data_IF_662691371361
#
_entry.id   IF_662691371361
#
_cell.length_a   1.000
_cell.length_b   1.000
_cell.length_c   1.000
_cell.angle_alpha   90.00
_cell.angle_beta   90.00
_cell.angle_gamma   90.00
#
_symmetry.space_group_name_H-M   'P 1'
#
loop_
_entity.id
_entity.type
_entity.pdbx_description
1 polymer ?
#
# COMPACT_ATOMS: atom_id res chain seq x y z
N UNK A 1 -2.81 51.60 -84.68
CA UNK A 1 -1.98 52.78 -83.83
C UNK A 1 -1.19 51.99 -82.83
N UNK A 2 -0.11 52.40 -82.78
CA UNK A 2 0.55 52.08 -81.42
C UNK A 2 0.51 52.40 -80.59
N UNK A 3 1.22 52.09 -79.05
CA UNK A 3 1.75 52.72 -78.10
C UNK A 3 0.67 51.98 -76.68
N UNK A 4 0.62 51.66 -75.71
CA UNK A 4 1.74 51.14 -75.09
C UNK A 4 1.53 50.59 -73.58
N UNK A 5 2.18 49.80 -73.01
CA UNK A 5 2.12 48.96 -71.90
C UNK A 5 2.66 49.44 -70.63
N UNK A 6 2.40 48.60 -69.56
CA UNK A 6 2.93 48.01 -68.82
C UNK A 6 2.15 47.41 -67.54
N UNK A 7 2.31 46.05 -67.09
CA UNK A 7 3.01 45.04 -65.99
C UNK A 7 2.59 45.52 -64.55
N UNK A 8 1.68 43.98 -64.16
CA UNK A 8 2.60 43.32 -63.61
C UNK A 8 1.52 41.97 -63.48
N UNK A 9 1.79 40.68 -63.00
CA UNK A 9 1.34 39.59 -63.15
C UNK A 9 1.03 39.31 -61.10
N UNK A 10 0.24 38.24 -60.74
CA UNK A 10 -0.17 36.88 -61.27
C UNK A 10 -1.13 36.92 -60.21
N UNK A 11 -2.55 36.07 -60.97
CA UNK A 11 -3.38 34.79 -60.27
C UNK A 11 -2.67 34.07 -59.27
N UNK A 12 -3.23 33.86 -58.52
CA UNK A 12 -2.58 32.71 -57.15
C UNK A 12 -4.12 32.27 -56.71
N UNK A 13 -4.53 30.66 -56.43
CA UNK A 13 -5.56 30.41 -56.47
C UNK A 13 -6.06 29.71 -55.30
N UNK A 14 -7.99 29.59 -55.15
CA UNK A 14 -8.61 29.13 -53.55
C UNK A 14 -8.17 27.68 -53.38
N UNK A 15 -7.78 27.22 -52.21
CA UNK A 15 -8.82 26.48 -51.30
C UNK A 15 -8.25 26.74 -49.60
N UNK A 16 -9.35 27.19 -49.49
CA UNK A 16 -9.92 27.17 -47.84
C UNK A 16 -10.10 26.49 -46.85
N UNK A 17 -8.98 25.44 -46.25
CA UNK A 17 -9.07 24.54 -45.15
C UNK A 17 -10.03 25.09 -44.54
N UNK A 18 -11.60 24.19 -44.43
CA UNK A 18 -12.67 23.94 -43.26
C UNK A 18 -11.93 23.70 -41.80
N UNK A 19 -11.87 24.71 -40.89
CA UNK A 19 -11.84 24.49 -39.45
C UNK A 19 -12.94 23.68 -38.39
N UNK A 20 -13.36 22.71 -38.73
CA UNK A 20 -14.60 21.97 -37.95
C UNK A 20 -14.35 22.32 -36.57
N UNK A 21 -15.09 23.40 -35.86
CA UNK A 21 -14.94 23.42 -34.47
C UNK A 21 -14.80 22.45 -33.76
N UNK A 22 -13.69 22.92 -32.91
CA UNK A 22 -13.35 21.90 -31.72
C UNK A 22 -14.50 22.18 -30.37
N UNK A 23 -15.37 21.26 -30.63
CA UNK A 23 -16.03 21.03 -29.59
C UNK A 23 -15.37 20.93 -27.94
N UNK A 24 -16.10 22.01 -27.31
CA UNK A 24 -15.11 22.61 -25.77
C UNK A 24 -15.20 20.96 -25.23
N UNK A 25 -14.17 20.53 -24.86
CA UNK A 25 -13.74 19.52 -23.94
C UNK A 25 -14.77 19.58 -22.82
N UNK A 26 -16.12 18.96 -22.45
CA UNK A 26 -16.85 18.74 -21.38
C UNK A 26 -15.81 18.31 -20.52
N UNK A 27 -16.38 19.32 -19.04
CA UNK A 27 -15.17 19.40 -17.89
C UNK A 27 -16.06 18.11 -17.07
N UNK A 28 -15.90 16.81 -17.38
CA UNK A 28 -16.36 15.05 -17.08
C UNK A 28 -15.18 15.23 -15.41
N UNK A 29 -16.62 15.58 -14.48
CA UNK A 29 -15.83 15.83 -13.33
C UNK A 29 -15.72 14.11 -12.68
N UNK A 30 -14.48 13.65 -12.43
CA UNK A 30 -14.47 11.86 -11.97
C UNK A 30 -14.02 12.00 -10.76
N UNK A 31 -14.61 11.62 -10.44
CA UNK A 31 -14.42 10.82 -8.65
C UNK A 31 -13.74 9.82 -8.53
N UNK A 32 -12.80 9.13 -7.46
CA UNK A 32 -12.25 8.28 -7.63
C UNK A 32 -12.11 7.78 -5.99
N UNK A 33 -12.26 6.43 -6.09
CA UNK A 33 -12.40 5.50 -4.94
C UNK A 33 -10.89 5.87 -3.66
N UNK A 34 -11.27 5.54 -2.22
CA UNK A 34 -9.99 5.62 -1.62
C UNK A 34 -9.26 4.27 -2.27
N UNK A 35 -9.71 3.50 -2.79
CA UNK A 35 -8.34 2.56 -3.12
C UNK A 35 -7.70 3.12 -4.66
N UNK A 36 -8.21 3.73 -5.18
CA UNK A 36 -8.04 4.15 -6.34
C UNK A 36 -6.68 5.67 -5.88
N UNK A 37 -7.88 6.32 -5.52
CA UNK A 37 -6.55 7.54 -4.50
C UNK A 37 -5.11 6.73 -3.76
N UNK A 38 -5.25 5.67 -3.24
CA UNK A 38 -3.85 5.18 -2.87
C UNK A 38 -3.02 4.60 -4.11
N UNK A 39 -3.63 3.94 -4.87
CA UNK A 39 -2.86 3.44 -6.07
C UNK A 39 -2.07 4.33 -6.95
N UNK A 40 -2.67 5.81 -6.84
CA UNK A 40 -2.31 6.73 -7.68
C UNK A 40 -1.29 7.72 -7.00
N UNK A 41 -1.29 7.79 -5.14
CA UNK A 41 -0.77 8.50 -4.26
C UNK A 41 0.28 7.34 -3.63
N UNK A 42 1.22 6.19 -4.12
CA UNK A 42 1.64 5.45 -3.97
C UNK A 42 2.59 5.71 -2.64
N UNK A 43 3.14 6.88 -2.52
CA UNK A 43 4.20 7.30 -1.93
C UNK A 43 3.67 7.73 -0.21
N UNK A 44 2.70 8.31 -0.44
CA UNK A 44 1.97 8.71 0.71
C UNK A 44 1.94 7.70 1.77
N UNK A 45 1.81 6.31 1.29
CA UNK A 45 1.96 5.06 2.06
C UNK A 45 3.60 4.38 2.32
N UNK A 46 4.37 4.90 1.61
CA UNK A 46 5.63 4.23 1.70
C UNK A 46 5.68 3.25 0.51
N UNK A 47 5.45 2.99 -0.63
CA UNK A 47 4.86 2.20 -1.55
C UNK A 47 5.68 2.77 -3.01
N UNK A 48 6.86 3.80 -2.92
CA UNK A 48 7.23 4.55 -4.14
C UNK A 48 8.30 3.48 -4.84
N UNK A 49 9.00 2.81 -4.03
CA UNK A 49 10.20 2.16 -5.11
C UNK A 49 9.82 0.93 -4.21
N UNK A 50 10.33 -0.05 -5.04
CA UNK A 50 10.10 -1.85 -4.58
C UNK A 50 10.97 -2.19 -3.61
N UNK A 51 11.97 -1.88 -3.38
CA UNK A 51 12.89 -1.85 -2.09
C UNK A 51 12.04 -1.46 -1.09
N UNK A 52 11.62 0.03 -0.95
CA UNK A 52 10.88 -0.33 0.21
C UNK A 52 9.22 -0.51 0.36
N UNK A 53 8.93 -1.27 -1.11
CA UNK A 53 7.60 -1.64 -1.02
C UNK A 53 8.33 -2.57 -0.33
N UNK A 54 9.02 -4.02 -0.33
CA UNK A 54 9.41 -5.38 0.52
C UNK A 54 9.44 -5.01 2.11
N UNK A 55 10.18 -3.97 2.62
CA UNK A 55 10.57 -3.22 3.31
C UNK A 55 8.95 -2.86 4.50
N UNK A 56 8.47 -1.63 3.86
CA UNK A 56 7.24 -1.33 4.20
C UNK A 56 5.84 -2.63 4.93
N UNK A 57 6.04 -3.41 3.35
CA UNK A 57 5.10 -4.80 3.63
C UNK A 57 5.46 -5.72 4.81
N UNK A 58 6.70 -5.92 5.10
CA UNK A 58 7.30 -6.71 6.02
C UNK A 58 6.69 -6.16 7.60
N UNK A 59 7.23 -4.79 7.63
CA UNK A 59 6.97 -3.64 8.47
C UNK A 59 5.61 -3.75 8.87
N UNK A 60 4.84 -3.35 8.06
CA UNK A 60 3.09 -3.56 8.54
C UNK A 60 2.56 -4.81 8.69
N UNK A 61 3.16 -6.07 8.37
CA UNK A 61 2.44 -7.34 8.83
C UNK A 61 2.98 -7.53 10.02
N UNK A 62 4.26 -7.40 10.34
CA UNK A 62 5.04 -7.84 11.75
C UNK A 62 4.42 -6.72 13.08
N UNK A 63 4.19 -5.25 12.84
CA UNK A 63 3.09 -4.88 13.41
C UNK A 63 1.48 -5.15 13.42
N UNK A 64 0.96 -5.54 12.88
CA UNK A 64 -0.16 -6.13 12.66
C UNK A 64 -0.02 -7.28 13.47
N UNK A 65 1.02 -8.43 13.60
CA UNK A 65 1.29 -9.42 13.93
C UNK A 65 1.26 -9.24 15.80
N UNK A 66 1.84 -8.39 16.26
CA UNK A 66 2.41 -8.00 17.32
C UNK A 66 1.12 -7.90 17.97
N UNK A 67 0.11 -6.39 17.23
CA UNK A 67 -0.87 -5.65 17.64
C UNK A 67 -2.12 -6.93 18.03
N UNK A 68 -2.19 -7.88 16.73
CA UNK A 68 -2.99 -9.11 17.48
C UNK A 68 -2.54 -9.94 18.50
N UNK A 69 -1.51 -10.42 18.85
CA UNK A 69 -0.84 -10.90 20.36
C UNK A 69 -1.17 -10.30 21.06
N UNK A 70 -0.86 -9.63 21.73
CA UNK A 70 -0.65 -8.27 22.32
C UNK A 70 -2.66 -8.23 22.99
N UNK A 71 -3.03 -7.89 21.96
CA UNK A 71 -4.86 -7.42 22.26
C UNK A 71 -5.26 -8.82 23.00
N UNK A 72 -4.54 -9.80 23.05
CA UNK A 72 -5.69 -10.96 24.17
C UNK A 72 -4.45 -11.63 24.87
N UNK A 73 -3.31 -10.35 25.21
CA UNK A 73 -2.26 -10.95 26.12
C UNK A 73 -1.78 -12.23 26.26
N UNK A 74 -1.37 -12.18 24.70
CA UNK A 74 -0.26 -14.01 24.27
C UNK A 74 0.69 -13.61 24.13
N UNK A 75 1.53 -14.40 24.40
CA UNK A 75 3.15 -14.07 24.47
C UNK A 75 3.48 -14.05 22.60
N UNK A 76 3.49 -12.88 22.34
CA UNK A 76 3.99 -13.43 20.00
C UNK A 76 5.04 -13.66 19.78
N UNK A 77 4.37 -15.24 18.80
CA UNK A 77 5.38 -15.41 18.57
C UNK A 77 5.45 -14.85 16.69
N UNK A 78 5.99 -14.44 16.01
CA UNK A 78 6.18 -13.84 14.84
C UNK A 78 7.20 -14.65 13.76
N UNK A 79 6.65 -15.08 12.55
CA UNK A 79 7.26 -16.08 11.70
C UNK A 79 7.12 -15.18 10.68
N UNK A 80 8.20 -14.67 9.75
CA UNK A 80 7.97 -13.72 8.41
C UNK A 80 9.24 -14.32 7.40
N UNK A 81 9.07 -14.72 6.27
CA UNK A 81 9.70 -15.49 5.27
C UNK A 81 9.57 -15.00 4.47
N UNK A 82 10.58 -14.64 3.51
CA UNK A 82 10.74 -13.95 2.46
C UNK A 82 11.17 -14.78 1.47
N UNK A 83 10.56 -15.45 0.34
CA UNK A 83 10.92 -16.35 -0.53
C UNK A 83 11.09 -15.30 -1.77
N UNK A 84 12.50 -15.56 -2.45
CA UNK A 84 12.62 -15.28 -4.14
C UNK A 84 12.34 -15.98 -4.96
N UNK A 85 11.35 -15.31 -5.81
CA UNK A 85 10.64 -16.07 -6.80
C UNK A 85 11.80 -15.47 -8.14
N UNK A 86 12.17 -16.92 -8.95
CA UNK A 86 12.56 -16.73 -10.20
C UNK A 86 11.88 -16.38 -11.55
N UNK A 87 12.38 -15.28 -12.08
CA UNK A 87 11.13 -15.20 -13.30
C UNK A 87 10.85 -16.24 -13.89
N UNK A 88 10.77 -17.60 -14.33
CA UNK A 88 10.39 -18.66 -14.69
C UNK A 88 8.88 -18.55 -14.31
N UNK A 89 8.97 -19.38 -12.70
CA UNK A 89 8.62 -19.47 -11.42
C UNK A 89 7.54 -18.05 -11.75
N UNK A 90 7.57 -17.25 -11.41
CA UNK A 90 7.16 -15.95 -11.62
C UNK A 90 5.93 -15.39 -12.73
N UNK A 91 6.36 -15.70 -14.16
CA UNK A 91 5.81 -16.24 -15.47
C UNK A 91 4.86 -17.04 -15.12
N UNK A 92 5.14 -18.14 -14.93
CA UNK A 92 4.04 -19.89 -14.87
C UNK A 92 3.07 -19.13 -13.94
N UNK A 93 3.19 -18.38 -12.58
CA UNK A 93 1.92 -17.90 -11.89
C UNK A 93 1.19 -16.92 -12.46
N UNK A 94 1.42 -16.55 -12.95
CA UNK A 94 0.62 -15.08 -13.79
C UNK A 94 0.27 -15.68 -15.06
N UNK A 95 0.57 -16.91 -15.45
CA UNK A 95 -0.24 -17.39 -16.59
C UNK A 95 0.33 -17.00 -17.99
N UNK A 96 1.34 -16.53 -17.85
CA UNK A 96 2.36 -16.49 -19.03
C UNK A 96 2.94 -17.57 -18.90
N UNK A 97 2.57 -18.47 -20.08
CA UNK A 97 2.91 -19.32 -21.19
C UNK A 97 3.47 -18.68 -22.18
N UNK A 98 5.12 -19.09 -22.70
CA UNK A 98 5.71 -18.66 -23.80
C UNK A 98 5.26 -18.44 -25.05
N UNK A 99 3.62 -17.70 -25.05
CA UNK A 99 3.30 -17.57 -26.54
C UNK A 99 4.58 -16.85 -27.33
N UNK A 100 4.45 -17.31 -28.65
CA UNK A 100 5.24 -16.85 -29.68
C UNK A 100 4.52 -15.25 -29.91
N UNK A 101 5.25 -14.85 -30.47
CA UNK A 101 4.47 -13.19 -30.72
C UNK A 101 3.84 -13.20 -31.70
N UNK A 102 2.74 -13.01 -31.99
CA UNK A 102 2.09 -13.81 -33.33
C UNK A 102 1.88 -12.68 -34.40
N UNK A 103 2.27 -10.99 -33.73
CA UNK A 103 2.30 -10.00 -34.31
C UNK A 103 3.18 -8.86 -33.95
N UNK A 104 4.58 -9.57 -34.66
CA UNK A 104 5.78 -8.67 -34.43
C UNK A 104 5.60 -7.20 -34.80
N UNK A 105 4.73 -6.98 -35.95
CA UNK A 105 4.55 -5.23 -36.29
C UNK A 105 3.85 -4.57 -35.73
N UNK A 106 3.05 -5.11 -34.21
CA UNK A 106 2.56 -4.35 -33.16
C UNK A 106 3.64 -3.71 -32.70
N UNK A 107 4.53 -4.18 -32.51
CA UNK A 107 5.33 -3.71 -31.17
C UNK A 107 6.67 -2.80 -31.31
N UNK A 108 7.05 -1.79 -30.56
CA UNK A 108 7.76 -0.37 -30.79
C UNK A 108 9.00 -1.23 -30.80
N UNK A 109 9.64 -2.35 -30.42
CA UNK A 109 10.70 -2.80 -30.99
C UNK A 109 10.78 -4.11 -32.58
N UNK A 110 10.09 -3.92 -32.98
CA UNK A 110 9.77 -4.41 -34.37
C UNK A 110 10.64 -3.75 -35.72
N UNK A 111 11.65 -4.68 -35.82
CA UNK A 111 13.11 -4.43 -36.77
C UNK A 111 12.26 -4.58 -37.74
N UNK A 112 12.24 -4.31 -38.91
CA UNK A 112 11.59 -4.58 -39.95
C UNK A 112 13.79 -5.66 -40.71
N UNK A 113 13.22 -6.28 -41.27
CA UNK A 113 14.13 -7.45 -41.83
C UNK A 113 15.53 -6.29 -42.31
N UNK A 114 15.00 -5.51 -43.18
CA UNK A 114 16.24 -4.46 -43.82
C UNK A 114 16.78 -3.57 -42.48
N UNK A 115 16.08 -3.36 -41.50
CA UNK A 115 16.74 -2.64 -40.65
C UNK A 115 17.64 -3.30 -39.67
N UNK A 116 17.33 -4.62 -39.46
CA UNK A 116 17.95 -5.99 -38.94
C UNK A 116 19.29 -6.52 -39.40
N UNK A 117 19.23 -6.22 -40.86
CA UNK A 117 20.20 -6.46 -41.61
C UNK A 117 21.52 -5.47 -42.09
N UNK A 118 20.40 -4.16 -41.91
CA UNK A 118 21.80 -2.73 -41.37
C UNK A 118 22.36 -2.89 -39.81
N UNK A 119 21.82 -3.06 -39.23
CA UNK A 119 22.24 -3.26 -37.31
C UNK A 119 23.59 -4.11 -37.57
N UNK A 120 22.78 -5.41 -37.71
CA UNK A 120 23.83 -6.27 -37.63
C UNK A 120 24.78 -6.07 -38.54
N UNK A 121 24.97 -5.35 -39.85
CA UNK A 121 26.04 -5.25 -40.45
C UNK A 121 26.75 -4.30 -40.26
N UNK A 122 26.03 -3.35 -39.38
CA UNK A 122 27.01 -2.02 -38.24
C UNK A 122 28.00 -2.49 -37.01
N UNK A 123 27.17 -3.40 -36.34
CA UNK A 123 27.61 -4.10 -35.18
C UNK A 123 29.59 -5.28 -35.87
N UNK A 124 28.94 -6.10 -36.87
CA UNK A 124 29.64 -6.48 -37.80
C UNK A 124 30.85 -5.61 -37.80
N UNK A 125 30.62 -4.55 -38.58
CA UNK A 125 32.01 -3.37 -38.78
C UNK A 125 32.31 -2.77 -37.85
N UNK A 126 31.66 -2.62 -36.72
CA UNK A 126 32.62 -2.10 -35.38
C UNK A 126 33.35 -3.21 -34.40
N UNK A 127 32.43 -4.37 -34.75
CA UNK A 127 33.57 -5.91 -33.74
C UNK A 127 34.70 -5.86 -34.94
N UNK A 128 34.96 -5.88 -36.21
CA UNK A 128 35.37 -6.09 -37.04
C UNK A 128 36.83 -4.78 -37.18
N UNK A 129 36.29 -3.29 -36.84
CA UNK A 129 37.38 -2.40 -36.47
C UNK A 129 37.93 -2.87 -35.00
N UNK A 130 37.47 -3.21 -34.14
CA UNK A 130 37.90 -3.38 -32.58
C UNK A 130 38.76 -4.60 -32.89
N UNK A 131 38.45 -5.55 -33.25
CA UNK A 131 39.33 -6.22 -33.82
C UNK A 131 41.02 -5.93 -34.28
N UNK A 132 40.57 -5.15 -35.54
CA UNK A 132 41.39 -4.59 -35.58
C UNK A 132 42.70 -3.45 -35.17
N UNK A 133 41.55 -2.81 -34.11
CA UNK A 133 41.91 -1.87 -33.20
C UNK A 133 43.01 -2.75 -31.91
N UNK A 134 42.44 -3.81 -31.59
CA UNK A 134 43.10 -4.73 -30.72
C UNK A 134 44.37 -5.46 -30.80
N UNK A 135 44.64 -5.42 -32.21
CA UNK A 135 45.97 -5.92 -33.05
C UNK A 135 46.84 -5.21 -33.11
N UNK A 136 46.36 -3.95 -33.06
CA UNK A 136 47.41 -2.89 -33.45
C UNK A 136 48.11 -2.21 -31.97
N UNK A 137 47.56 -3.03 -30.74
CA UNK A 137 48.23 -2.43 -29.28
C UNK A 137 47.69 -1.30 -28.59
N UNK A 138 46.69 -0.86 -29.54
CA UNK A 138 46.31 0.71 -29.05
C UNK A 138 45.08 0.14 -27.80
N UNK A 139 44.93 0.65 -26.76
CA UNK A 139 44.04 0.81 -25.21
C UNK A 139 42.84 0.65 -26.13
N UNK A 140 41.75 -0.15 -25.81
CA UNK A 140 40.86 -0.48 -26.48
C UNK A 140 39.94 0.47 -25.35
N UNK A 141 39.46 1.65 -25.25
CA UNK A 141 38.22 2.20 -24.35
C UNK A 141 36.88 1.54 -25.42
N UNK A 142 36.39 0.65 -23.69
CA UNK A 142 35.07 0.30 -23.99
C UNK A 142 34.09 1.21 -24.71
N UNK A 143 33.02 0.95 -25.58
CA UNK A 143 32.63 1.79 -25.97
C UNK A 143 31.50 1.45 -24.44
N UNK A 144 31.43 2.61 -23.58
CA UNK A 144 30.20 3.10 -23.18
C UNK A 144 28.49 2.07 -23.50
N UNK A 145 28.23 1.22 -23.15
CA UNK A 145 26.96 0.34 -23.35
C UNK A 145 26.21 1.78 -23.93
N UNK A 146 25.77 1.61 -25.11
CA UNK A 146 24.90 2.79 -25.69
C UNK A 146 23.91 2.83 -24.45
N UNK A 147 23.57 3.58 -23.65
CA UNK A 147 22.00 3.90 -22.85
C UNK A 147 20.69 3.65 -23.93
N UNK A 148 20.34 2.69 -23.86
CA UNK A 148 19.33 2.04 -24.02
C UNK A 148 19.33 1.14 -22.67
N UNK A 149 18.34 2.09 -21.93
CA UNK A 149 17.79 2.49 -20.39
C UNK A 149 17.37 0.41 -20.18
N UNK A 150 18.29 -0.42 -19.93
CA UNK A 150 18.33 -2.08 -19.02
C UNK A 150 18.17 -1.71 -18.13
N UNK A 151 16.17 -1.19 -17.74
CA UNK A 151 15.67 -1.24 -16.29
C UNK A 151 15.99 -2.52 -15.88
N UNK A 152 16.51 -1.93 -14.19
CA UNK A 152 16.98 -3.61 -13.91
C UNK A 152 16.06 -4.33 -13.81
N UNK A 153 16.00 -5.71 -14.27
CA UNK A 153 15.09 -6.76 -14.63
C UNK A 153 14.08 -6.59 -12.43
N UNK A 154 12.83 -6.49 -12.88
CA UNK A 154 11.90 -6.72 -11.86
C UNK A 154 12.11 -7.23 -11.11
N UNK A 155 12.34 -7.76 -9.81
CA UNK A 155 12.52 -9.27 -8.91
C UNK A 155 11.46 -9.49 -8.05
N UNK A 156 10.98 -10.25 -7.71
CA UNK A 156 9.54 -10.85 -7.13
C UNK A 156 9.93 -11.60 -5.79
N UNK A 157 9.13 -11.16 -4.90
CA UNK A 157 9.31 -11.68 -3.72
C UNK A 157 8.02 -12.16 -3.01
N UNK A 158 7.82 -13.43 -2.54
CA UNK A 158 6.70 -13.91 -1.64
C UNK A 158 6.98 -13.43 -0.36
N UNK A 159 6.35 -12.77 0.24
CA UNK A 159 6.49 -12.07 1.93
C UNK A 159 5.29 -12.90 3.09
N UNK A 160 5.56 -13.62 3.59
CA UNK A 160 4.62 -14.55 4.52
C UNK A 160 4.80 -13.94 5.92
N UNK A 161 3.71 -13.86 6.61
CA UNK A 161 4.11 -13.14 8.16
C UNK A 161 2.98 -14.50 8.41
N UNK A 162 3.73 -14.91 9.68
CA UNK A 162 2.62 -16.06 10.38
C UNK A 162 2.90 -15.09 12.16
N UNK A 163 1.75 -15.35 12.96
CA UNK A 163 1.61 -15.33 13.86
C UNK A 163 0.51 -16.18 14.96
N UNK A 164 0.73 -15.85 16.29
CA UNK A 164 0.15 -16.97 17.58
C UNK A 164 -0.99 -15.61 17.94
N UNK A 165 -1.39 -15.01 16.74
CA UNK A 165 -2.05 -14.02 17.19
C UNK A 165 -3.57 -14.19 17.73
N UNK A 166 -4.72 -12.62 17.62
CA UNK A 166 -6.01 -13.60 18.16
C UNK A 166 -6.69 -14.28 16.55
N UNK A 167 -6.36 -13.76 15.67
CA UNK A 167 -7.29 -14.29 14.56
C UNK A 167 -7.88 -13.18 14.00
N UNK A 168 -8.84 -13.58 12.77
CA UNK A 168 -9.82 -12.46 12.23
C UNK A 168 -10.95 -13.53 12.42
N UNK A 169 -12.10 -12.90 12.00
CA UNK A 169 -13.23 -13.63 12.12
C UNK A 169 -13.59 -14.02 10.64
N UNK A 170 -14.55 -15.03 10.28
CA UNK A 170 -14.27 -15.69 9.13
C UNK A 170 -14.88 -14.60 7.63
N UNK A 171 -15.72 -14.12 8.41
CA UNK A 171 -16.80 -13.29 7.54
C UNK A 171 -16.46 -12.36 7.35
N UNK A 172 -15.39 -11.58 8.11
CA UNK A 172 -14.81 -10.27 8.01
C UNK A 172 -13.41 -10.39 7.20
N UNK A 173 -12.60 -11.54 6.93
CA UNK A 173 -11.65 -11.40 6.80
C UNK A 173 -11.62 -10.49 4.98
N UNK A 174 -12.86 -10.88 4.23
CA UNK A 174 -12.57 -10.02 2.76
C UNK A 174 -12.87 -8.19 2.87
N UNK A 175 -13.49 -7.77 3.98
CA UNK A 175 -13.51 -6.59 4.00
C UNK A 175 -12.62 -5.88 4.75
N UNK A 176 -11.63 -6.99 5.33
CA UNK A 176 -10.69 -6.27 6.55
C UNK A 176 -9.64 -5.60 5.21
N UNK A 177 -9.06 -6.88 4.39
CA UNK A 177 -7.66 -6.53 3.67
C UNK A 177 -8.71 -5.63 2.22
N UNK A 178 -9.73 -6.58 1.58
CA UNK A 178 -10.19 -5.48 0.26
C UNK A 178 -10.91 -4.70 0.48
N UNK A 179 -11.55 -3.66 1.89
CA UNK A 179 -11.64 -2.33 1.39
C UNK A 179 -10.51 -1.46 2.01
N UNK A 180 -10.71 -0.61 1.46
CA UNK A 180 -9.59 0.46 1.63
C UNK A 180 -10.38 1.42 2.53
N UNK A 181 -9.66 2.37 4.12
CA UNK A 181 -10.18 2.36 4.88
C UNK A 181 -11.25 1.85 5.16
N UNK A 182 -10.98 0.70 5.79
CA UNK A 182 -11.87 -0.04 6.58
C UNK A 182 -10.93 -1.06 7.66
N UNK A 183 -11.01 -1.49 9.19
CA UNK A 183 -10.54 -1.77 10.27
C UNK A 183 -11.03 -1.84 11.34
N UNK A 184 -10.55 -1.90 12.24
CA UNK A 184 -10.93 -1.92 14.00
C UNK A 184 -9.83 -1.16 14.66
N UNK A 185 -9.41 -0.45 14.00
CA UNK A 185 -8.60 0.41 15.12
C UNK A 185 -8.68 2.29 15.08
N UNK A 186 -10.31 2.62 14.86
CA UNK A 186 -11.03 3.61 14.89
C UNK A 186 -11.33 4.04 16.25
N UNK A 187 -11.14 3.50 17.16
CA UNK A 187 -11.22 3.94 18.63
C UNK A 187 -9.86 4.77 19.36
N UNK A 188 -9.88 5.51 20.17
CA UNK A 188 -9.07 6.18 20.59
C UNK A 188 -7.99 5.22 21.58
N UNK A 189 -7.47 4.72 21.12
CA UNK A 189 -6.47 3.71 21.89
C UNK A 189 -4.85 3.49 21.31
N UNK A 190 -4.46 3.82 22.00
CA UNK A 190 -2.80 3.10 21.50
C UNK A 190 -2.60 1.66 20.49
N UNK A 191 -2.02 2.24 19.46
CA UNK A 191 -1.94 0.90 18.54
C UNK A 191 -0.54 1.41 17.69
N UNK A 192 -0.33 0.45 17.21
CA UNK A 192 0.88 0.84 16.00
C UNK A 192 1.03 1.63 15.08
N UNK A 193 -0.49 1.13 14.46
CA UNK A 193 -0.62 1.50 12.79
C UNK A 193 -2.12 2.49 13.50
N UNK A 194 -1.93 3.52 12.88
CA UNK A 194 -3.32 4.60 13.12
C UNK A 194 -4.19 4.31 12.00
N UNK A 195 -4.19 3.96 10.90
CA UNK A 195 -4.93 4.59 10.14
C UNK A 195 -5.49 2.87 9.49
N UNK A 196 -5.13 1.70 9.77
CA UNK A 196 -5.49 0.35 9.38
C UNK A 196 -5.34 0.31 7.63
N UNK A 197 -4.31 0.74 7.13
CA UNK A 197 -4.26 0.77 5.78
C UNK A 197 -3.37 0.06 5.01
N UNK A 198 -1.71 -0.17 6.32
CA UNK A 198 -0.88 -0.95 5.62
C UNK A 198 -0.82 -2.67 5.01
N UNK A 199 -1.60 -3.41 5.09
CA UNK A 199 -2.10 -4.61 4.45
C UNK A 199 -2.71 -4.36 3.41
N UNK A 200 -3.15 -3.16 3.32
CA UNK A 200 -4.25 -2.87 2.26
C UNK A 200 -3.12 -2.28 1.20
N UNK A 201 -2.35 -1.32 1.39
CA UNK A 201 -1.47 -1.19 0.76
C UNK A 201 -1.02 -1.61 0.10
N UNK A 202 -0.15 -2.48 0.68
CA UNK A 202 0.60 -3.99 0.27
C UNK A 202 0.29 -4.92 -0.65
N UNK A 203 -1.20 -5.24 -0.82
CA UNK A 203 -2.34 -5.62 -1.47
C UNK A 203 -2.65 -4.68 -2.61
N UNK A 204 -2.15 -3.53 -2.66
CA UNK A 204 -3.10 -2.48 -3.41
C UNK A 204 -1.42 -3.03 -4.92
N UNK A 205 -0.78 -2.65 -3.66
CA UNK A 205 1.15 -2.95 -4.76
C UNK A 205 0.99 -4.32 -5.42
N UNK A 206 0.91 -5.42 -4.66
CA UNK A 206 0.78 -6.84 -5.22
C UNK A 206 0.04 -6.56 -6.58
N UNK A 207 -1.35 -6.25 -6.44
CA UNK A 207 -1.72 -6.37 -7.37
C UNK A 207 -1.44 -5.33 -8.86
N UNK A 208 -1.03 -4.35 -8.01
CA UNK A 208 -0.58 -3.51 -9.27
C UNK A 208 0.95 -3.82 -9.98
N UNK A 209 1.78 -4.52 -9.39
CA UNK A 209 3.16 -5.25 -9.70
C UNK A 209 3.29 -6.52 -10.37
N UNK A 210 2.33 -7.03 -9.49
CA UNK A 210 2.04 -9.00 -9.59
C UNK A 210 1.11 -9.42 -10.29
N UNK A 211 -0.32 -8.82 -10.16
CA UNK A 211 -1.44 -9.19 -10.54
C UNK A 211 -2.29 -10.11 -9.47
N UNK A 212 -1.40 -11.03 -8.94
CA UNK A 212 -1.90 -11.94 -8.27
C UNK A 212 -2.64 -11.37 -6.50
N UNK A 213 -3.46 -12.72 -5.89
CA UNK A 213 -4.24 -12.39 -4.96
C UNK A 213 -3.15 -12.51 -4.13
N UNK A 214 -3.48 -12.32 -2.49
CA UNK A 214 -3.52 -12.44 -1.48
C UNK A 214 -3.89 -13.57 -1.05
N UNK A 215 -2.78 -14.54 -0.03
CA UNK A 215 -3.58 -15.28 0.52
C UNK A 215 -3.25 -15.58 2.15
N UNK A 216 -4.60 -15.68 2.66
CA UNK A 216 -5.05 -15.53 4.18
C UNK A 216 -5.39 -17.24 4.86
N UNK A 217 -4.90 -17.13 5.50
CA UNK A 217 -5.59 -18.31 6.91
C UNK A 217 -5.59 -17.79 8.25
N UNK A 218 -6.61 -17.96 8.76
CA UNK A 218 -6.99 -17.20 9.68
C UNK A 218 -7.84 -18.60 10.89
N UNK A 219 -7.14 -18.47 12.22
CA UNK A 219 -7.88 -19.43 12.92
C UNK A 219 -8.07 -18.24 14.45
N UNK A 220 -9.28 -18.58 15.20
CA UNK A 220 -9.78 -18.07 16.30
C UNK A 220 -9.54 -19.01 17.65
N UNK A 221 -9.17 -18.45 19.16
CA UNK A 221 -9.05 -19.46 20.09
C UNK A 221 -10.39 -20.42 20.14
N UNK A 222 -11.74 -19.82 19.75
CA UNK A 222 -12.83 -20.18 20.21
C UNK A 222 -13.47 -21.17 18.72
N UNK A 223 -12.28 -21.23 17.92
CA UNK A 223 -13.00 -22.08 16.59
C UNK A 223 -12.49 -23.10 16.46
N UNK A 224 -13.12 -23.91 15.71
CA UNK A 224 -12.21 -25.44 15.51
C UNK A 224 -11.78 -25.26 14.07
N UNK A 225 -12.23 -24.42 13.46
CA UNK A 225 -11.57 -24.13 11.92
C UNK A 225 -10.68 -22.93 11.47
N UNK A 226 -9.86 -23.37 10.51
CA UNK A 226 -8.90 -22.24 10.12
C UNK A 226 -9.99 -21.79 8.90
N UNK A 227 -10.10 -20.65 9.04
CA UNK A 227 -10.50 -19.68 7.68
C UNK A 227 -9.51 -19.42 6.46
N UNK A 228 -9.90 -20.12 4.96
CA UNK A 228 -8.88 -19.56 4.36
C UNK A 228 -9.88 -18.94 3.13
N UNK A 229 -8.74 -17.85 3.28
CA UNK A 229 -9.31 -16.43 1.78
C UNK A 229 -8.16 -16.45 1.22
N UNK A 230 -8.12 -16.37 -0.25
CA UNK A 230 -8.01 -16.07 -1.75
C UNK A 230 -8.66 -15.01 -2.09
N UNK A 231 -7.93 -13.43 -1.94
CA UNK A 231 -8.89 -12.62 -2.62
C UNK A 231 -8.28 -11.30 -3.26
N UNK A 232 -8.00 -10.66 -4.24
CA UNK A 232 -7.91 -9.30 -4.64
C UNK A 232 -8.45 -8.25 -4.43
N UNK A 233 -8.50 -7.01 -4.89
CA UNK A 233 -9.70 -5.66 -4.65
C UNK A 233 -9.58 -5.12 -5.68
N UNK A 234 -10.81 -4.92 -5.83
CA UNK A 234 -11.16 -4.00 -7.23
C UNK A 234 -11.27 -2.34 -6.68
N UNK A 235 -9.64 -2.08 -7.32
CA UNK A 235 -9.26 -0.51 -7.22
C UNK A 235 -10.05 0.63 -7.29
N UNK A 236 -11.01 0.14 -8.37
CA UNK A 236 -12.27 1.42 -8.95
C UNK A 236 -12.98 1.59 -7.90
N UNK A 237 -14.08 0.23 -7.69
CA UNK A 237 -15.05 -0.17 -6.65
C UNK A 237 -14.56 -0.07 -5.03
N UNK A 238 -13.29 0.04 -4.56
CA UNK A 238 -12.90 0.19 -3.30
C UNK A 238 -13.65 -1.52 -2.58
N UNK A 239 -14.05 -2.58 -3.28
CA UNK A 239 -14.21 -3.52 -2.82
C UNK A 239 -13.39 -5.08 -2.74
N UNK A 240 -13.68 -5.89 -2.12
CA UNK A 240 -13.10 -7.30 -2.21
C UNK A 240 -13.16 -7.81 -3.44
N UNK A 241 -12.41 -8.31 -4.14
CA UNK A 241 -12.71 -9.44 -5.21
C UNK A 241 -12.17 -10.93 -4.17
N UNK A 242 -12.89 -11.59 -4.18
CA UNK A 242 -13.05 -13.35 -3.33
C UNK A 242 -12.61 -14.03 -5.03
N UNK A 243 -11.50 -14.98 -4.51
CA UNK A 243 -11.30 -15.91 -5.20
C UNK A 243 -11.92 -17.16 -4.66
N UNK A 244 -11.47 -17.35 -3.41
CA UNK A 244 -11.77 -18.70 -2.35
C UNK A 244 -11.87 -18.24 -1.07
N UNK A 245 -13.05 -18.57 -0.46
CA UNK A 245 -12.82 -18.08 1.16
C UNK A 245 -14.03 -20.02 1.62
N UNK A 246 -12.97 -20.15 2.34
CA UNK A 246 -13.40 -21.29 3.03
C UNK A 246 -13.01 -21.99 4.48
N UNK A 247 -13.54 -23.03 4.97
CA UNK A 247 -12.99 -23.16 6.40
C UNK A 247 -12.04 -24.31 5.92
N UNK A 248 -11.42 -24.83 6.62
CA UNK A 248 -10.77 -26.19 6.78
C UNK A 248 -10.24 -26.53 8.12
N UNK A 249 -10.34 -27.77 8.72
CA UNK A 249 -10.19 -28.06 9.98
C UNK A 249 -8.75 -28.26 10.44
N UNK A 250 -9.31 -27.99 11.60
CA UNK A 250 -8.34 -26.54 12.37
C UNK A 250 -7.38 -27.98 13.31
N UNK A 251 -6.78 -29.39 12.83
CA UNK A 251 -6.56 -30.26 13.84
C UNK A 251 -4.86 -29.63 14.70
N UNK A 252 -4.53 -28.77 14.25
CA UNK A 252 -3.32 -28.69 15.03
C UNK A 252 -3.88 -27.54 16.45
N UNK A 253 -5.16 -27.38 16.34
CA UNK A 253 -5.43 -26.17 17.16
C UNK A 253 -4.71 -25.19 17.30
N UNK A 254 -4.42 -24.48 15.84
CA UNK A 254 -3.58 -23.27 15.94
C UNK A 254 -4.46 -21.96 15.74
N UNK A 255 -4.04 -20.89 16.60
CA UNK A 255 -4.97 -19.76 16.51
C UNK A 255 -3.46 -18.50 16.23
N UNK A 256 -4.42 -17.65 15.31
CA UNK A 256 -3.64 -16.69 14.85
C UNK A 256 -3.87 -15.88 13.25
N UNK A 257 -2.78 -15.53 12.74
CA UNK A 257 -2.84 -14.97 11.17
C UNK A 257 -1.75 -16.05 10.43
N UNK A 258 -1.87 -15.70 9.03
CA UNK A 258 -0.90 -16.00 8.24
C UNK A 258 -1.30 -15.54 6.94
N UNK A 259 -0.22 -14.52 6.51
CA UNK A 259 -0.78 -13.65 5.56
C UNK A 259 0.56 -14.38 4.55
N UNK A 260 0.25 -13.94 3.54
CA UNK A 260 1.14 -14.67 2.38
C UNK A 260 0.53 -13.76 0.83
N UNK A 261 2.17 -12.95 0.37
CA UNK A 261 1.72 -11.32 -0.09
C UNK A 261 2.99 -11.80 -1.39
N UNK A 262 2.96 -11.32 -2.72
CA UNK A 262 4.02 -11.12 -4.01
C UNK A 262 3.65 -10.22 -4.36
N UNK A 263 4.94 -9.51 -4.40
CA UNK A 263 5.56 -8.66 -4.02
C UNK A 263 6.84 -8.24 -5.45
N UNK A 264 6.91 -6.85 -6.01
CA UNK A 264 8.35 -6.54 -6.49
C UNK A 264 8.68 -5.94 -5.41
N UNK A 265 10.05 -6.40 -5.29
CA UNK A 265 10.88 -5.78 -4.72
C UNK A 265 12.38 -5.86 -4.81
N UNK A 266 13.40 -5.63 -3.94
CA UNK A 266 14.71 -5.33 -3.99
C UNK A 266 15.40 -5.56 -2.62
N UNK A 267 15.80 -6.84 -2.79
CA UNK A 267 16.39 -7.70 -1.59
C UNK A 267 17.94 -7.06 -1.15
N UNK A 268 18.87 -7.19 -2.16
CA UNK A 268 19.94 -6.28 -2.56
C UNK A 268 19.99 -5.29 -1.49
N UNK A 269 19.45 -3.83 -1.67
CA UNK A 269 19.21 -2.81 -1.31
C UNK A 269 18.67 -2.65 0.02
N UNK A 270 17.59 -3.60 0.39
CA UNK A 270 17.24 -3.59 1.67
C UNK A 270 17.20 -4.54 2.65
N UNK A 271 17.95 -5.57 2.83
CA UNK A 271 18.27 -6.83 3.07
C UNK A 271 18.47 -5.67 4.85
N UNK A 272 19.71 -4.96 4.92
CA UNK A 272 20.37 -4.23 5.91
C UNK A 272 19.21 -3.80 7.05
N UNK A 273 18.16 -3.14 5.92
CA UNK A 273 17.34 -1.70 6.75
C UNK A 273 16.16 -2.54 7.17
N UNK A 274 16.04 -4.14 6.45
CA UNK A 274 14.53 -5.02 7.04
C UNK A 274 15.78 -5.78 8.09
N UNK A 275 16.38 -6.31 7.88
CA UNK A 275 17.40 -7.01 9.12
C UNK A 275 17.98 -6.12 10.99
N UNK A 276 17.69 -4.83 10.58
CA UNK A 276 17.60 -3.41 11.07
C UNK A 276 16.70 -3.52 11.94
N UNK A 277 15.43 -3.16 11.36
CA UNK A 277 14.04 -3.44 11.75
C UNK A 277 13.81 -4.37 12.25
N UNK A 278 14.02 -5.31 12.37
CA UNK A 278 13.89 -6.83 13.18
C UNK A 278 14.71 -6.94 14.37
N UNK A 279 15.81 -6.09 14.19
CA UNK A 279 16.67 -6.21 15.64
C UNK A 279 16.29 -5.28 16.49
N UNK A 280 15.65 -4.00 16.02
CA UNK A 280 15.09 -2.96 16.58
C UNK A 280 13.74 -3.60 17.29
N UNK A 281 12.95 -3.87 16.52
CA UNK A 281 11.64 -4.75 17.09
C UNK A 281 11.70 -5.80 18.44
N UNK A 282 13.19 -6.45 18.49
CA UNK A 282 13.62 -7.59 19.08
C UNK A 282 13.90 -6.90 20.43
N UNK A 283 14.74 -5.68 20.41
CA UNK A 283 15.18 -5.07 21.55
C UNK A 283 13.47 -4.23 22.53
N UNK A 284 12.97 -3.52 21.51
CA UNK A 284 11.68 -3.06 21.99
C UNK A 284 10.69 -3.90 22.29
N UNK A 285 10.39 -5.45 21.99
CA UNK A 285 9.72 -6.68 22.58
C UNK A 285 10.27 -7.03 22.58
N UNK A 286 10.64 -7.29 24.44
CA UNK A 286 11.63 -8.21 24.85
C UNK A 286 10.89 -9.71 25.10
N UNK A 287 9.37 -9.50 25.15
CA UNK A 287 8.68 -10.31 25.05
C UNK A 287 8.10 -11.18 23.86
N UNK A 288 8.24 -10.60 23.26
CA UNK A 288 8.36 -11.36 21.48
C UNK A 288 9.27 -12.37 21.11
N UNK A 289 9.37 -13.45 20.64
CA UNK A 289 9.97 -14.22 19.30
C UNK A 289 9.96 -14.07 18.20
N UNK A 290 10.81 -13.64 17.73
CA UNK A 290 10.73 -13.92 15.82
C UNK A 290 11.39 -14.88 15.17
N UNK A 291 10.83 -15.12 13.94
CA UNK A 291 11.68 -15.87 13.48
C UNK A 291 11.69 -15.42 12.41
N UNK A 292 13.00 -15.20 11.59
CA UNK A 292 13.03 -14.64 10.67
C UNK A 292 14.01 -15.41 9.27
N UNK A 293 13.63 -15.73 8.19
CA UNK A 293 13.92 -16.47 6.91
C UNK A 293 13.96 -15.51 5.81
N UNK A 294 15.10 -15.82 5.13
CA UNK A 294 15.56 -15.58 3.70
C UNK A 294 15.38 -17.23 2.84
N UNK A 295 15.04 -17.30 1.88
CA UNK A 295 15.01 -18.12 1.02
C UNK A 295 15.11 -18.03 -0.40
N UNK A 296 15.86 -18.71 -1.25
CA UNK A 296 16.45 -18.22 -2.32
C UNK A 296 16.59 -19.40 -3.21
N UNK A 297 16.53 -19.96 -4.41
CA UNK A 297 16.89 -21.14 -5.19
C UNK A 297 18.31 -21.77 -4.83
N UNK A 298 19.03 -20.71 -4.38
CA UNK A 298 20.64 -20.85 -4.53
C UNK A 298 20.54 -20.78 -2.23
N UNK A 299 20.94 -21.99 -2.25
CA UNK A 299 20.96 -21.94 -0.36
C UNK A 299 21.74 -21.39 0.05
N UNK A 300 23.10 -21.54 -0.47
CA UNK A 300 24.26 -20.45 -0.41
C UNK A 300 23.27 -19.11 0.43
N UNK A 301 22.89 -18.68 -0.30
CA UNK A 301 22.22 -17.03 0.03
C UNK A 301 21.05 -17.33 1.51
N UNK A 302 20.54 -18.30 2.23
CA UNK A 302 19.47 -18.40 2.62
C UNK A 302 19.85 -17.80 4.13
N UNK A 303 18.89 -17.16 4.56
CA UNK A 303 19.27 -16.71 6.09
C UNK A 303 18.31 -17.11 6.95
N UNK A 304 18.73 -17.64 8.13
CA UNK A 304 17.78 -17.59 9.19
C UNK A 304 18.54 -17.04 9.97
N UNK A 305 17.43 -15.86 11.22
CA UNK A 305 17.76 -15.69 12.06
C UNK A 305 16.70 -15.93 13.31
N UNK A 306 16.97 -16.49 14.41
CA UNK A 306 16.18 -16.24 15.47
C UNK A 306 16.07 -15.08 16.54
N UNK A 307 14.90 -14.32 17.16
CA UNK A 307 15.37 -13.74 18.43
C UNK A 307 14.56 -14.34 18.88
N UNK A 308 15.49 -14.97 20.24
CA UNK A 308 14.59 -14.97 21.12
C UNK A 308 13.93 -14.50 22.28
N UNK A 309 13.05 -14.33 22.89
CA UNK A 309 12.37 -13.57 24.11
C UNK A 309 13.33 -13.38 24.94
N UNK A 310 13.32 -12.54 25.70
CA UNK A 310 14.44 -12.22 27.09
C UNK A 310 13.31 -12.35 28.14
N UNK A 311 12.42 -11.87 28.18
CA UNK A 311 11.22 -11.84 29.30
C UNK A 311 9.86 -12.52 29.18
N UNK A 312 8.66 -13.31 29.51
CA UNK A 312 7.81 -13.50 29.71
C UNK A 312 6.41 -12.36 30.39
N UNK A 313 7.42 -11.59 30.98
CA UNK A 313 6.46 -9.96 31.45
C UNK A 313 6.12 -9.50 30.04
N UNK A 314 4.71 -9.44 29.84
CA UNK A 314 4.24 -8.42 29.02
C UNK A 314 3.65 -6.86 29.56
N UNK A 315 3.98 -5.90 28.93
CA UNK A 315 2.93 -4.46 29.69
C UNK A 315 1.59 -4.64 29.30
N UNK A 316 0.97 -4.39 30.23
CA UNK A 316 -0.66 -3.73 30.45
C UNK A 316 -1.32 -3.64 28.96
N UNK A 317 -2.24 -4.49 28.75
CA UNK A 317 -3.16 -4.35 27.16
C UNK A 317 -3.34 -2.50 27.19
N UNK A 318 -3.18 -1.76 26.40
CA UNK A 318 -3.50 -0.30 26.25
C UNK A 318 -5.25 -0.42 26.25
N UNK A 319 -5.77 0.82 26.56
CA UNK A 319 -6.83 0.68 27.14
C UNK A 319 -7.67 1.60 25.96
N UNK A 320 -8.57 1.87 25.77
CA UNK A 320 -9.90 2.50 24.77
C UNK A 320 -9.86 4.14 25.66
N UNK A 321 -9.97 5.30 25.57
CA UNK A 321 -10.34 6.10 26.59
C UNK A 321 -11.30 7.25 25.02
N UNK A 322 -11.42 8.13 26.07
CA UNK A 322 -12.37 9.46 25.36
C UNK A 322 -11.37 10.43 25.53
N UNK A 323 -11.57 11.31 24.67
CA UNK A 323 -10.88 12.86 24.23
C UNK A 323 -10.24 13.54 25.32
N UNK A 324 -9.19 14.22 25.79
CA UNK A 324 -8.94 15.09 26.20
C UNK A 324 -9.52 16.37 26.27
N UNK A 325 -10.12 17.60 26.77
CA UNK A 325 -10.50 18.76 25.94
C UNK A 325 -9.20 19.62 25.31
N UNK A 326 -8.65 19.25 25.67
CA UNK A 326 -7.37 19.97 24.62
C UNK A 326 -6.91 20.19 23.30
N UNK A 327 -7.66 18.31 23.10
CA UNK A 327 -7.26 17.69 21.69
C UNK A 327 -8.63 18.38 20.89
N UNK A 328 -9.43 18.76 21.36
CA UNK A 328 -10.66 18.52 20.38
C UNK A 328 -10.81 19.97 19.54
N UNK A 329 -11.34 19.57 18.39
CA UNK A 329 -11.81 20.77 17.35
C UNK A 329 -13.66 20.49 17.16
N UNK A 330 -13.95 21.44 16.69
CA UNK A 330 -15.10 21.73 16.38
C UNK A 330 -16.04 20.21 15.44
N UNK A 331 -15.40 19.49 14.62
CA UNK A 331 -16.27 19.05 13.58
C UNK A 331 -16.21 16.98 14.54
N UNK A 332 -14.73 17.45 15.52
CA UNK A 332 -15.40 16.17 16.42
C UNK A 332 -16.02 16.53 17.36
N UNK A 333 -16.34 17.81 18.24
CA UNK A 333 -17.58 17.98 19.03
C UNK A 333 -18.66 17.68 18.36
N UNK A 334 -18.87 18.46 17.15
CA UNK A 334 -20.45 17.64 16.14
C UNK A 334 -20.44 16.21 16.06
N UNK A 335 -19.39 15.67 15.83
CA UNK A 335 -19.59 14.34 15.50
C UNK A 335 -19.95 13.29 16.93
N UNK A 336 -19.35 14.03 17.81
CA UNK A 336 -19.34 13.41 19.19
C UNK A 336 -20.82 13.61 19.76
N UNK A 337 -21.18 14.80 19.64
CA UNK A 337 -22.73 15.31 19.53
C UNK A 337 -23.58 14.23 19.38
N UNK A 338 -23.93 14.22 17.66
CA UNK A 338 -24.09 13.25 16.72
C UNK A 338 -24.62 11.54 17.68
N UNK A 339 -23.41 11.29 18.15
CA UNK A 339 -22.98 10.02 18.34
C UNK A 339 -23.22 9.80 20.30
N UNK A 340 -23.46 10.43 20.60
CA UNK A 340 -23.42 10.43 21.86
C UNK A 340 -25.37 10.22 22.38
N UNK A 341 -25.36 9.64 23.47
CA UNK A 341 -26.44 9.23 24.12
C UNK A 341 -26.68 10.35 25.10
N UNK A 342 -26.35 11.34 25.52
CA UNK A 342 -26.14 12.06 26.75
C UNK A 342 -27.07 13.31 26.67
N UNK A 343 -28.34 13.76 26.41
CA UNK A 343 -29.46 14.58 26.15
C UNK A 343 -28.80 16.24 26.21
N UNK A 344 -27.90 16.24 27.50
CA UNK A 344 -27.57 17.28 28.11
C UNK A 344 -26.26 18.04 27.77
N UNK A 345 -25.99 18.92 27.99
CA UNK A 345 -24.35 19.50 27.73
C UNK A 345 -24.10 19.18 28.82
N UNK A 346 -24.10 19.32 29.84
CA UNK A 346 -23.59 18.44 31.42
C UNK A 346 -23.14 17.47 31.07
N UNK A 347 -24.38 16.54 30.83
CA UNK A 347 -23.91 14.89 30.87
C UNK A 347 -22.60 14.74 29.46
N UNK A 348 -22.80 15.53 28.60
CA UNK A 348 -22.10 15.46 27.37
C UNK A 348 -20.35 15.91 27.92
N UNK A 349 -20.41 17.13 28.44
CA UNK A 349 -19.00 17.43 28.73
C UNK A 349 -18.13 16.12 30.20
N UNK A 350 -19.10 15.65 30.57
CA UNK A 350 -18.69 14.72 31.88
C UNK A 350 -18.51 13.58 31.16
N UNK A 351 -18.96 12.92 30.21
CA UNK A 351 -19.35 11.66 29.99
C UNK A 351 -18.26 11.52 28.62
N UNK A 352 -18.43 12.38 27.63
CA UNK A 352 -18.12 12.04 26.53
C UNK A 352 -16.31 12.59 26.06
N UNK A 353 -15.35 13.14 27.30
CA UNK A 353 -14.01 13.61 27.44
C UNK A 353 -13.36 13.11 28.84
N UNK A 354 -12.26 12.73 28.47
CA UNK A 354 -11.31 12.31 30.13
C UNK A 354 -11.41 14.06 30.74
N UNK A 355 -11.09 13.60 32.19
CA UNK A 355 -10.95 14.79 33.07
C UNK A 355 -12.02 16.22 33.30
N UNK A 356 -12.85 15.36 32.81
CA UNK A 356 -14.18 16.67 33.10
C UNK A 356 -14.84 16.27 34.00
N UNK A 357 -14.71 16.19 35.34
CA UNK A 357 -15.80 15.86 36.43
C UNK A 357 -16.96 17.35 36.54
N UNK A 358 -17.78 16.97 37.31
CA UNK A 358 -19.10 17.61 37.53
C UNK A 358 -18.72 19.07 37.12
N UNK A 359 -17.81 19.28 38.58
CA UNK A 359 -17.42 20.90 38.90
C UNK A 359 -16.65 21.32 37.81
N UNK A 360 -16.08 20.48 36.79
CA UNK A 360 -15.76 21.33 35.83
C UNK A 360 -16.29 21.31 34.54
N UNK A 361 -17.32 20.83 34.39
CA UNK A 361 -18.41 20.88 33.54
C UNK A 361 -19.65 22.20 33.64
N UNK A 362 -19.95 22.12 35.39
CA UNK A 362 -20.56 22.96 35.48
C UNK A 362 -19.81 24.48 35.36
N UNK A 363 -18.32 24.52 35.54
CA UNK A 363 -17.56 26.19 35.26
C UNK A 363 -17.81 25.76 33.89
N UNK A 364 -17.73 25.30 32.90
CA UNK A 364 -17.28 25.08 31.32
C UNK A 364 -18.83 26.01 31.06
N UNK A 365 -20.03 25.64 31.81
CA UNK A 365 -21.32 26.15 31.02
C UNK A 365 -21.43 27.18 31.66
N UNK A 366 -20.82 28.36 33.19
CA UNK A 366 -21.43 29.63 33.03
C UNK A 366 -20.34 30.70 32.44
N UNK A 367 -21.19 31.06 31.05
CA UNK A 367 -20.72 32.65 30.78
C UNK A 367 -22.07 32.78 30.13
N UNK A 368 -22.74 31.87 29.21
CA UNK A 368 -24.01 32.47 28.74
C UNK A 368 -25.31 31.70 27.99
N UNK A 369 -25.28 30.36 27.99
CA UNK A 369 -26.45 29.58 27.68
C UNK A 369 -26.90 28.82 28.88
N UNK A 370 -28.26 28.52 28.61
CA UNK A 370 -28.93 27.62 30.00
C UNK A 370 -28.24 26.16 30.10
N UNK A 371 -28.37 25.73 31.00
CA UNK A 371 -27.73 24.67 31.64
C UNK A 371 -29.00 23.69 31.61
N UNK A 372 -29.38 23.55 31.30
CA UNK A 372 -31.16 22.77 30.65
C UNK A 372 -31.16 22.46 29.09
N UNK A 373 -30.47 23.49 28.26
CA UNK A 373 -30.59 23.30 26.88
C UNK A 373 -30.39 21.56 26.24
N UNK A 374 -30.83 20.95 25.82
CA UNK A 374 -30.89 20.27 24.71
C UNK A 374 -30.19 20.32 23.96
N UNK A 375 -29.37 19.39 23.50
CA UNK A 375 -28.50 19.50 22.44
C UNK A 375 -28.93 19.14 21.01
N UNK A 376 -28.98 19.94 20.42
CA UNK A 376 -29.28 19.67 18.66
C UNK A 376 -28.47 20.28 17.97
N UNK A 377 -28.06 19.67 16.65
CA UNK A 377 -27.02 19.87 16.03
C UNK A 377 -27.57 20.93 15.03
N UNK A 378 -27.65 22.18 14.53
CA UNK A 378 -28.13 22.93 13.71
C UNK A 378 -28.00 22.61 12.50
N UNK A 379 -29.34 22.83 11.31
CA UNK A 379 -28.77 22.00 10.03
C UNK A 379 -28.23 23.31 9.04
N UNK A 380 -28.21 24.20 9.62
CA UNK A 380 -27.94 25.75 8.88
C UNK A 380 -26.46 26.56 10.10
N UNK A 381 -24.97 26.73 9.32
CA UNK A 381 -24.18 27.86 10.06
C UNK A 381 -24.27 27.39 11.93
N UNK A 382 -23.46 26.76 11.73
CA UNK A 382 -23.42 27.06 13.53
C UNK A 382 -22.92 28.19 14.28
N UNK A 383 -23.82 28.50 14.74
CA UNK A 383 -23.58 29.92 15.59
C UNK A 383 -23.37 29.44 17.35
N UNK A 384 -22.10 28.48 16.62
CA UNK A 384 -21.38 28.10 18.40
C UNK A 384 -20.16 29.10 18.74
N UNK A 385 -20.86 29.88 19.30
CA UNK A 385 -19.88 31.00 20.03
C UNK A 385 -19.43 29.74 21.35
N UNK A 386 -19.03 29.05 20.87
CA UNK A 386 -18.41 28.62 22.24
C UNK A 386 -16.93 28.73 21.83
N UNK A 387 -16.44 29.91 22.54
CA UNK A 387 -14.82 29.65 22.71
C UNK A 387 -14.79 28.98 23.98
N UNK A 388 -14.09 27.99 22.97
CA UNK A 388 -13.38 27.34 24.02
C UNK A 388 -12.21 28.38 24.67
N UNK A 389 -12.27 28.85 25.50
CA UNK A 389 -10.86 29.50 26.06
C UNK A 389 -9.87 28.43 26.21
N UNK A 390 -8.76 28.90 25.20
CA UNK A 390 -7.80 28.28 25.34
C UNK A 390 -7.51 28.23 26.57
N UNK A 391 -7.15 26.77 27.18
CA UNK A 391 -6.27 26.53 28.49
C UNK A 391 -5.26 26.67 28.21
#
# INVERSE_FOLDING_TARGET
METGGSSESPEVPKKGKSKTPRKPKDSILKQKSPAEFFADNKNIAGFDNPGKCLYTTVRELVENALDSAESISNLPVVEITIEEIGRSKFNSMIGLSDHERRDEALYDDFETAKAREKRLAKEARVLEIQAKNAALGKKVKDPAATKAAKGREAAYYRVTCKDNGRGMPHDDIPNMFGRVLSGTKYGLKQTRGKFGLGAKMALIWSKMSTGLPIEIASSMKSQNYTSFCRLDIDIHKNVPHIHVHEKWENKDRWHGAEIQIVIEGNWTTYRSKILHYMRQMAVITPYAQFLFQFVSDSPEKNVTIRFTRRTDIMPPVPLETKYHPSAVDILLIKRLITETSKQTLLQFLQHEFVNIGKSHAERLIVADYVARTRMRVPETGVDMRFRFVKI
#
